data_IF_265140163471
#
_entry.id   IF_265140163471
#
_cell.length_a   1.000
_cell.length_b   1.000
_cell.length_c   1.000
_cell.angle_alpha   90.00
_cell.angle_beta   90.00
_cell.angle_gamma   90.00
#
_symmetry.space_group_name_H-M   'P 1'
#
loop_
_entity.id
_entity.type
_entity.pdbx_description
1 polymer ?
#
# COMPACT_ATOMS: atom_id res chain seq x y z
N UNK A 1 -1.78 -9.73 8.24
CA UNK A 1 -0.13 -8.59 8.76
C UNK A 1 0.98 -9.58 9.17
N UNK A 2 1.81 -9.10 9.09
CA UNK A 2 3.14 -10.20 8.99
C UNK A 2 4.19 -8.99 9.65
N UNK A 3 5.20 -10.08 9.76
CA UNK A 3 6.40 -9.38 10.66
C UNK A 3 7.29 -9.46 9.47
N UNK A 4 7.81 -7.80 9.32
CA UNK A 4 8.90 -7.31 7.97
C UNK A 4 10.04 -8.04 8.66
N UNK A 5 10.46 -8.89 7.65
CA UNK A 5 11.64 -9.60 7.33
C UNK A 5 12.15 -8.61 5.87
N UNK A 6 11.96 -9.23 5.29
CA UNK A 6 12.24 -9.43 3.66
C UNK A 6 10.85 -8.82 2.65
N UNK A 7 10.43 -7.39 2.84
CA UNK A 7 9.26 -7.09 2.59
C UNK A 7 8.98 -7.41 0.81
N UNK A 8 9.74 -7.13 0.03
CA UNK A 8 9.65 -7.33 -1.20
C UNK A 8 9.46 -9.45 -1.51
N UNK A 9 10.34 -10.05 -0.87
CA UNK A 9 10.14 -11.30 -1.17
C UNK A 9 8.84 -11.91 -0.36
N UNK A 10 8.45 -11.13 0.43
CA UNK A 10 7.31 -11.69 1.72
C UNK A 10 6.00 -11.37 1.04
N UNK A 11 5.73 -10.06 0.13
CA UNK A 11 5.02 -9.52 -0.77
C UNK A 11 5.56 -10.81 -2.16
N UNK A 12 6.31 -10.75 -2.74
CA UNK A 12 6.23 -11.67 -3.96
C UNK A 12 5.52 -13.44 -3.52
N UNK A 13 6.63 -13.75 -2.31
CA UNK A 13 5.45 -15.17 -1.81
C UNK A 13 3.92 -15.46 -2.17
N UNK A 14 3.20 -13.89 -1.08
CA UNK A 14 2.00 -13.93 -1.21
C UNK A 14 1.22 -13.91 -2.53
N UNK A 15 1.92 -13.33 -3.21
CA UNK A 15 1.00 -13.07 -4.26
C UNK A 15 1.37 -14.21 -5.20
N UNK A 16 2.46 -14.85 -5.69
CA UNK A 16 2.34 -16.11 -5.95
C UNK A 16 1.68 -17.33 -5.43
N UNK A 17 1.22 -17.32 -3.89
CA UNK A 17 0.62 -18.42 -3.35
C UNK A 17 -1.15 -18.25 -3.25
N UNK A 18 -1.25 -16.54 -3.53
CA UNK A 18 -2.92 -16.57 -3.50
C UNK A 18 -3.42 -15.18 -4.79
N UNK A 19 -2.32 -14.92 -5.17
CA UNK A 19 -3.04 -13.64 -6.35
C UNK A 19 -2.28 -14.05 -7.51
N UNK A 20 -1.81 -15.13 -8.17
CA UNK A 20 -1.16 -15.41 -9.48
C UNK A 20 -2.14 -14.61 -10.77
N UNK A 21 -1.74 -13.89 -11.31
CA UNK A 21 -2.72 -12.97 -12.63
C UNK A 21 -3.61 -12.38 -12.18
N UNK A 22 -3.59 -12.03 -10.84
CA UNK A 22 -4.86 -11.00 -10.22
C UNK A 22 -4.29 -9.70 -10.41
N UNK A 23 -5.00 -8.53 -10.47
CA UNK A 23 -4.85 -6.90 -9.83
C UNK A 23 -4.71 -6.86 -8.60
N UNK A 24 -3.69 -5.94 -8.50
CA UNK A 24 -4.10 -5.47 -6.93
C UNK A 24 -3.09 -4.14 -7.26
N UNK A 25 -3.01 -3.95 -5.85
CA UNK A 25 -2.38 -2.41 -5.94
C UNK A 25 -0.96 -2.41 -4.31
N UNK A 26 0.17 -2.37 -4.50
CA UNK A 26 0.78 -2.47 -3.32
C UNK A 26 1.65 -0.56 -3.10
N UNK A 27 0.73 -0.44 -1.99
CA UNK A 27 1.41 0.83 -1.73
C UNK A 27 3.10 0.98 -0.76
N UNK A 28 3.68 2.16 -1.20
CA UNK A 28 4.75 2.16 -0.89
C UNK A 28 4.72 2.82 -0.26
N UNK A 29 5.81 3.64 0.40
CA UNK A 29 6.09 4.98 1.39
C UNK A 29 6.70 6.13 0.20
N UNK A 30 7.81 6.05 -0.13
CA UNK A 30 8.51 6.62 -0.99
C UNK A 30 8.29 6.26 -2.60
N UNK A 31 8.69 7.70 -3.75
CA UNK A 31 8.67 7.01 -4.79
C UNK A 31 9.80 6.53 -5.57
N UNK A 32 10.96 6.30 -4.72
CA UNK A 32 12.02 5.36 -4.90
C UNK A 32 11.51 4.10 -4.70
N UNK A 33 10.86 4.10 -3.31
CA UNK A 33 10.32 2.30 -3.09
C UNK A 33 9.53 1.63 -4.40
N UNK A 34 8.19 2.79 -5.01
CA UNK A 34 7.35 2.17 -5.99
C UNK A 34 8.03 1.99 -6.90
N UNK A 35 9.09 2.48 -7.72
CA UNK A 35 9.67 2.26 -8.74
C UNK A 35 10.42 1.39 -8.42
N UNK A 36 11.23 0.88 -7.22
CA UNK A 36 12.37 -0.12 -7.06
C UNK A 36 11.17 -1.72 -6.97
N UNK A 37 9.57 -1.39 -6.42
CA UNK A 37 9.30 -2.16 -5.99
C UNK A 37 8.13 -2.92 -7.76
N UNK A 38 7.97 -1.76 -7.98
CA UNK A 38 7.62 -2.20 -9.84
C UNK A 38 8.22 -2.88 -10.43
N UNK A 39 9.79 -2.67 -10.45
CA UNK A 39 11.09 -2.90 -11.27
C UNK A 39 11.22 -4.49 -10.70
N UNK A 40 11.40 -4.40 -9.80
CA UNK A 40 11.45 -5.94 -8.86
C UNK A 40 10.21 -7.44 -9.08
N UNK A 41 8.95 -6.57 -9.27
CA UNK A 41 8.01 -7.33 -9.47
C UNK A 41 8.25 -8.09 -11.24
N UNK A 42 8.10 -6.82 -12.33
CA UNK A 42 8.92 -7.43 -12.97
C UNK A 42 9.63 -8.01 -13.46
N UNK A 43 10.45 -7.93 -13.07
CA UNK A 43 11.81 -8.79 -12.94
C UNK A 43 11.30 -10.07 -12.00
N UNK A 44 10.50 -10.30 -11.73
CA UNK A 44 9.75 -11.91 -11.33
C UNK A 44 9.17 -12.49 -12.07
N UNK A 45 8.43 -11.74 -13.19
CA UNK A 45 7.67 -12.03 -14.67
C UNK A 45 6.10 -11.41 -13.31
N UNK A 46 5.50 -10.67 -12.78
CA UNK A 46 4.51 -9.99 -12.57
C UNK A 46 4.76 -8.83 -13.27
N UNK A 47 3.52 -8.07 -14.24
CA UNK A 47 3.30 -7.59 -14.60
C UNK A 47 2.93 -6.23 -13.84
N UNK A 48 3.75 -5.18 -13.18
CA UNK A 48 3.80 -3.78 -12.43
C UNK A 48 4.18 -3.27 -13.04
N UNK A 49 3.25 -1.91 -12.71
CA UNK A 49 3.69 -0.53 -12.91
C UNK A 49 3.38 0.72 -11.83
N UNK A 50 4.67 1.66 -12.01
CA UNK A 50 4.73 2.72 -10.88
C UNK A 50 3.55 3.47 -11.16
N UNK A 51 3.40 4.16 -9.71
CA UNK A 51 2.33 5.26 -10.02
C UNK A 51 2.78 6.45 -8.57
N UNK A 52 3.50 7.32 -8.98
CA UNK A 52 3.58 8.50 -7.96
C UNK A 52 3.37 9.98 -8.63
N UNK A 53 3.14 10.77 -7.67
CA UNK A 53 3.37 11.92 -7.77
C UNK A 53 4.47 13.08 -8.83
N UNK A 54 5.50 12.78 -8.60
CA UNK A 54 6.64 12.90 -9.14
C UNK A 54 6.91 12.29 -10.27
N UNK A 55 6.19 11.14 -11.03
CA UNK A 55 6.00 10.75 -12.66
C UNK A 55 5.47 11.78 -13.35
N UNK A 56 6.05 11.66 -14.81
CA UNK A 56 5.50 12.86 -16.08
C UNK A 56 3.91 12.45 -16.39
N UNK A 57 3.36 13.57 -16.32
CA UNK A 57 1.95 13.53 -16.62
C UNK A 57 1.34 12.30 -17.67
N UNK A 58 1.98 12.08 -18.58
CA UNK A 58 1.14 11.91 -19.55
C UNK A 58 1.64 9.97 -18.92
N UNK A 59 2.70 9.75 -18.38
CA UNK A 59 2.91 8.20 -18.11
C UNK A 59 2.26 7.67 -17.02
N UNK A 60 1.70 8.52 -16.04
CA UNK A 60 1.37 8.35 -15.25
C UNK A 60 -0.30 7.88 -15.29
N UNK A 61 -0.84 9.12 -16.41
CA UNK A 61 -2.05 8.98 -17.24
C UNK A 61 -1.75 7.49 -17.74
N UNK A 62 -1.05 6.91 -18.47
CA UNK A 62 -1.03 5.93 -19.09
C UNK A 62 -1.53 5.25 -18.31
N UNK A 63 -0.29 4.50 -17.28
CA UNK A 63 -0.40 3.46 -16.20
C UNK A 63 -1.33 3.30 -15.77
N UNK A 64 -2.15 4.57 -15.33
CA UNK A 64 -3.34 4.44 -14.77
C UNK A 64 -4.67 3.78 -15.53
N UNK A 65 -4.74 4.72 -16.72
CA UNK A 65 -5.47 3.80 -17.72
C UNK A 65 -5.38 2.11 -18.15
N UNK A 66 -4.16 1.90 -17.88
CA UNK A 66 -3.49 0.42 -18.41
C UNK A 66 -3.94 -0.61 -16.88
N UNK A 67 -3.85 0.19 -15.74
CA UNK A 67 -4.13 -0.56 -14.65
C UNK A 67 -5.84 -0.83 -14.69
N UNK A 68 -6.55 0.74 -15.17
CA UNK A 68 -8.17 0.53 -15.02
C UNK A 68 -8.97 -0.72 -16.08
N UNK A 69 -8.03 -0.61 -17.35
CA UNK A 69 -8.52 -1.54 -18.21
C UNK A 69 -8.40 -3.03 -18.46
N UNK A 70 -6.92 -2.88 -18.05
CA UNK A 70 -6.61 -4.34 -18.49
C UNK A 70 -6.16 -5.24 -17.33
N UNK A 71 -6.67 -6.46 -17.47
CA UNK A 71 -6.47 -7.30 -15.93
C UNK A 71 -4.99 -7.94 -15.63
N UNK A 72 -5.03 -8.71 -14.28
CA UNK A 72 -3.66 -9.18 -13.69
C UNK A 72 -2.60 -8.00 -14.15
N UNK A 73 -2.70 -6.60 -13.94
CA UNK A 73 -1.61 -5.55 -13.38
C UNK A 73 -1.52 -5.21 -12.21
N UNK A 74 -0.55 -4.93 -11.85
CA UNK A 74 -0.06 -5.00 -10.00
C UNK A 74 0.45 -2.97 -10.31
N UNK A 75 -0.82 -2.96 -9.34
CA UNK A 75 -0.06 -0.99 -9.24
C UNK A 75 1.02 -0.91 -7.97
N UNK A 76 2.14 -0.48 -8.61
CA UNK A 76 2.66 -0.19 -7.37
C UNK A 76 2.84 1.22 -7.04
N UNK A 77 2.87 1.85 -5.72
CA UNK A 77 1.76 3.53 -5.80
C UNK A 77 2.83 3.72 -4.31
N UNK A 78 2.85 5.21 -4.29
CA UNK A 78 2.49 6.16 -3.19
C UNK A 78 0.95 6.50 -3.10
N UNK A 79 0.61 7.15 -1.45
CA UNK A 79 -1.18 6.63 -1.24
C UNK A 79 -1.79 8.12 -2.51
N UNK A 80 -0.82 9.17 -3.29
CA UNK A 80 -1.45 9.84 -4.15
C UNK A 80 -2.26 8.70 -5.25
N UNK A 81 -2.12 7.58 -5.38
CA UNK A 81 -2.66 6.31 -6.11
C UNK A 81 -3.88 5.98 -5.55
N UNK A 82 -5.11 6.72 -6.15
CA UNK A 82 -6.49 6.77 -4.62
C UNK A 82 -7.38 7.22 -5.53
N UNK A 83 -7.43 9.04 -6.07
CA UNK A 83 -8.40 9.26 -6.64
C UNK A 83 -9.09 9.05 -7.79
N UNK A 84 -10.24 8.41 -8.02
CA UNK A 84 -10.66 8.36 -9.66
C UNK A 84 -10.46 6.65 -9.67
N UNK A 85 -9.62 6.15 -8.71
CA UNK A 85 -9.37 5.10 -9.11
C UNK A 85 -10.88 3.74 -9.41
N UNK A 86 -11.60 3.29 -10.10
CA UNK A 86 -12.61 2.35 -9.97
C UNK A 86 -12.57 1.25 -10.78
N UNK A 87 -11.96 0.66 -10.32
CA UNK A 87 -11.46 -1.07 -10.98
C UNK A 87 -12.00 -1.56 -9.94
N UNK A 88 -13.44 -2.70 -9.90
CA UNK A 88 -13.99 -3.30 -9.12
C UNK A 88 -13.49 -4.91 -8.70
N UNK A 89 -12.43 -5.24 -10.23
CA UNK A 89 -11.83 -6.66 -9.50
C UNK A 89 -10.26 -6.46 -8.85
N UNK A 90 -10.12 -5.48 -8.42
CA UNK A 90 -8.98 -5.52 -7.21
C UNK A 90 -8.87 -6.72 -6.12
N UNK A 91 -8.58 -7.65 -6.15
CA UNK A 91 -8.00 -9.18 -5.65
C UNK A 91 -7.04 -8.70 -4.31
N UNK A 92 -6.19 -7.75 -4.29
CA UNK A 92 -5.54 -7.68 -3.10
C UNK A 92 -5.24 -5.98 -3.33
N UNK A 93 -5.43 -5.36 -1.86
CA UNK A 93 -4.24 -4.07 -1.33
C UNK A 93 -3.04 -4.79 -0.68
N UNK A 94 -1.71 -4.38 -1.10
CA UNK A 94 -0.69 -4.41 -0.27
C UNK A 94 -0.24 -3.58 0.54
N UNK A 95 0.66 -3.15 1.98
CA UNK A 95 1.31 -2.66 2.27
C UNK A 95 3.21 -2.97 2.16
N UNK A 96 3.83 -2.17 1.76
CA UNK A 96 5.11 -2.97 2.01
C UNK A 96 5.97 -1.66 3.46
N UNK A 97 4.52 -0.54 3.46
CA UNK A 97 5.41 0.31 4.87
C UNK A 97 4.19 0.60 5.82
N UNK A 98 4.00 0.79 6.76
CA UNK A 98 3.15 1.29 7.94
C UNK A 98 2.15 2.32 7.44
N UNK A 99 0.82 2.63 7.03
CA UNK A 99 0.16 3.19 6.90
C UNK A 99 0.27 4.47 8.24
N UNK A 100 -0.19 5.87 7.76
CA UNK A 100 -0.23 6.70 8.69
C UNK A 100 -1.01 6.72 9.90
N UNK A 101 -2.56 6.04 9.58
CA UNK A 101 -3.04 6.20 10.41
C UNK A 101 -4.24 4.96 9.96
N UNK A 102 -5.50 4.59 10.49
CA UNK A 102 -6.27 3.61 10.63
C UNK A 102 -7.31 4.11 9.59
N UNK A 103 -7.75 5.54 9.29
CA UNK A 103 -8.49 5.92 8.32
C UNK A 103 -7.78 5.82 7.02
N UNK A 104 -6.97 6.09 6.83
CA UNK A 104 -5.70 5.90 6.01
C UNK A 104 -6.09 4.24 4.98
N UNK A 105 -5.44 3.60 5.97
CA UNK A 105 -5.74 2.14 6.00
C UNK A 105 -6.89 1.61 5.24
N UNK A 106 -8.09 1.64 5.94
CA UNK A 106 -9.18 1.75 5.34
C UNK A 106 -9.59 2.07 4.06
N UNK A 107 -9.56 2.96 3.99
CA UNK A 107 -9.22 3.49 2.34
C UNK A 107 -8.74 2.80 1.26
N UNK A 108 -7.41 2.96 1.65
CA UNK A 108 -6.47 2.26 0.72
C UNK A 108 -7.01 0.86 0.80
N UNK A 109 -7.48 0.06 1.62
CA UNK A 109 -7.64 -1.50 1.56
C UNK A 109 -9.30 -1.45 1.12
N UNK A 110 -10.05 -0.25 1.18
CA UNK A 110 -11.31 -0.18 0.85
C UNK A 110 -11.62 -0.41 -0.97
N UNK A 111 -10.13 -0.51 -1.71
CA UNK A 111 -10.63 -0.37 -3.24
C UNK A 111 -10.66 -1.98 -3.43
N UNK A 112 -10.27 -2.74 -2.77
CA UNK A 112 -10.28 -3.94 -3.43
C UNK A 112 -11.57 -5.01 -2.86
N UNK A 113 -12.29 -5.78 -3.75
CA UNK A 113 -13.37 -6.26 -3.63
C UNK A 113 -14.62 -5.35 -3.77
N UNK A 114 -14.57 -4.42 -4.64
CA UNK A 114 -15.70 -4.02 -5.34
C UNK A 114 -16.76 -3.99 -5.73
N UNK A 115 -16.71 -5.11 -6.69
CA UNK A 115 -17.16 -6.35 -7.06
C UNK A 115 -18.09 -7.21 -6.10
N UNK A 116 -17.78 -7.68 -5.14
CA UNK A 116 -18.39 -8.19 -4.17
C UNK A 116 -17.81 -9.67 -3.80
N UNK A 117 -16.69 -9.65 -4.89
CA UNK A 117 -15.77 -10.93 -4.49
C UNK A 117 -15.11 -10.71 -3.25
N UNK A 118 -14.46 -12.35 -2.96
CA UNK A 118 -13.19 -12.24 -1.81
C UNK A 118 -11.77 -11.22 -2.46
N UNK A 119 -11.48 -10.47 -1.31
CA UNK A 119 -10.47 -9.61 -1.51
C UNK A 119 -9.53 -9.89 -0.32
N UNK A 120 -8.04 -9.42 -0.55
CA UNK A 120 -6.99 -9.56 0.60
C UNK A 120 -6.23 -8.42 1.23
N UNK A 121 -6.65 -8.41 2.28
CA UNK A 121 -5.48 -7.15 2.80
C UNK A 121 -4.37 -7.54 3.48
N UNK A 122 -3.41 -7.18 2.77
CA UNK A 122 -1.93 -7.94 3.41
C UNK A 122 -0.97 -6.01 3.80
N UNK A 123 -0.35 -6.58 4.99
CA UNK A 123 0.64 -5.58 5.17
C UNK A 123 1.95 -6.68 5.43
N UNK A 124 3.21 -5.83 5.54
CA UNK A 124 4.87 -6.26 6.51
C UNK A 124 4.77 -4.72 7.04
N UNK A 125 4.71 -5.40 8.17
CA UNK A 125 5.33 -4.02 9.31
C UNK A 125 6.13 -4.84 10.06
N UNK A 126 7.37 -3.47 10.81
CA UNK A 126 8.28 -3.83 11.84
C UNK A 126 8.49 -2.23 12.87
N UNK A 127 9.48 -2.54 13.56
CA UNK A 127 9.67 -1.75 14.49
C UNK A 127 10.75 -0.50 14.10
N UNK A 128 11.19 -0.59 12.70
CA UNK A 128 11.68 0.44 11.85
C UNK A 128 11.02 1.18 11.35
N UNK A 129 9.69 0.90 11.32
CA UNK A 129 8.77 1.24 10.25
C UNK A 129 8.08 2.40 11.02
N UNK A 130 7.60 2.05 12.21
CA UNK A 130 7.61 2.95 13.75
C UNK A 130 8.29 3.90 13.62
N UNK A 131 9.49 3.83 14.51
CA UNK A 131 10.64 4.65 14.30
C UNK A 131 10.50 5.81 12.89
N UNK A 132 10.25 5.43 11.92
CA UNK A 132 10.12 6.45 10.79
C UNK A 132 9.15 7.23 10.85
N UNK A 133 8.04 6.70 10.95
CA UNK A 133 6.65 7.23 11.29
C UNK A 133 6.90 8.36 12.42
N UNK A 134 7.39 8.29 13.29
CA UNK A 134 7.26 8.74 14.74
C UNK A 134 8.47 9.88 14.39
N UNK A 135 9.56 9.88 13.64
CA UNK A 135 10.48 10.52 13.21
C UNK A 135 10.13 11.94 12.10
N UNK A 136 9.27 11.62 11.53
CA UNK A 136 8.52 12.01 10.29
C UNK A 136 7.53 13.12 11.12
N UNK A 137 7.09 12.69 11.79
CA UNK A 137 6.28 13.28 12.67
C UNK A 137 6.40 14.29 13.57
N UNK A 138 7.51 13.94 14.28
CA UNK A 138 8.45 15.03 14.76
C UNK A 138 9.33 16.30 14.22
N UNK A 139 9.90 15.57 12.96
CA UNK A 139 10.47 16.65 11.64
C UNK A 139 9.71 17.79 10.77
N UNK A 140 8.22 16.99 10.98
CA UNK A 140 7.11 18.12 10.24
C UNK A 140 7.18 19.55 10.48
N UNK A 141 6.86 20.02 9.78
CA UNK A 141 6.62 21.69 10.21
C UNK A 141 5.38 22.09 11.19
N UNK A 142 3.99 20.75 11.31
CA UNK A 142 3.40 21.34 11.81
C UNK A 142 3.25 21.47 13.35
N UNK A 143 2.21 22.37 13.92
CA UNK A 143 2.48 22.48 15.96
C UNK A 143 2.17 21.50 16.41
N UNK A 144 2.61 21.40 17.81
CA UNK A 144 2.57 20.42 18.55
C UNK A 144 1.44 19.93 18.89
N UNK A 145 0.49 20.72 18.61
CA UNK A 145 -1.22 19.90 18.73
C UNK A 145 -1.44 18.87 17.94
N UNK A 146 -1.26 19.35 16.77
CA UNK A 146 -1.10 18.54 15.09
C UNK A 146 -0.27 17.34 15.63
N UNK A 147 1.08 17.43 15.85
CA UNK A 147 1.53 16.46 15.74
C UNK A 147 1.41 15.21 16.79
N UNK A 148 0.46 15.62 18.06
CA UNK A 148 0.50 14.98 19.18
C UNK A 148 -0.96 14.16 18.11
N UNK A 149 -1.86 15.18 17.59
CA UNK A 149 -3.00 14.30 17.02
C UNK A 149 -2.19 13.10 16.33
N UNK A 150 -1.18 13.61 15.51
CA UNK A 150 -0.55 12.24 14.60
C UNK A 150 -0.17 10.97 15.46
N UNK A 151 0.60 11.64 16.10
CA UNK A 151 1.02 10.37 16.88
C UNK A 151 -0.16 9.73 17.66
N UNK A 152 -1.22 9.65 18.08
CA UNK A 152 -1.93 9.18 19.06
C UNK A 152 -2.70 8.48 17.59
N UNK A 153 -2.90 8.87 15.93
CA UNK A 153 -3.68 8.12 14.78
C UNK A 153 -2.31 6.90 14.61
N UNK A 154 -1.10 7.36 15.09
CA UNK A 154 -0.34 6.11 15.05
C UNK A 154 0.34 5.04 15.98
N UNK A 155 -0.38 5.33 17.01
CA UNK A 155 -0.60 4.43 18.11
C UNK A 155 -1.97 3.63 17.75
N UNK A 156 -2.77 4.17 17.31
CA UNK A 156 -3.74 3.39 17.02
C UNK A 156 -3.80 2.82 16.11
N UNK A 157 -2.92 3.01 15.35
CA UNK A 157 -2.80 1.87 14.00
C UNK A 157 -1.90 0.54 13.76
N UNK A 158 -0.83 0.57 15.10
CA UNK A 158 0.17 0.19 16.29
C UNK A 158 -1.06 -0.87 16.64
N UNK A 159 -1.97 -0.39 17.51
CA UNK A 159 -2.68 -1.11 18.09
C UNK A 159 -3.76 -2.09 17.23
N UNK A 160 -4.16 -1.98 16.10
CA UNK A 160 -4.07 -2.59 14.84
C UNK A 160 -3.58 -3.79 14.66
N UNK A 161 -2.15 -3.47 14.12
CA UNK A 161 -0.98 -4.19 13.67
C UNK A 161 -1.27 -5.56 15.11
N UNK A 162 -0.94 -5.12 16.05
CA UNK A 162 -1.16 -6.07 17.16
C UNK A 162 -1.71 -6.73 17.91
N UNK A 163 -2.99 -6.23 17.20
CA UNK A 163 -4.43 -7.05 17.67
C UNK A 163 -4.27 -8.70 17.17
N UNK A 164 -4.45 -9.42 17.67
CA UNK A 164 -3.93 -10.59 17.57
C UNK A 164 -6.06 -11.49 17.31
N UNK A 165 -6.87 -10.72 17.60
CA UNK A 165 -8.58 -10.60 17.42
C UNK A 165 -8.50 -10.43 15.98
N UNK A 166 -10.44 -10.84 15.13
CA UNK A 166 -10.27 -10.42 14.15
C UNK A 166 -10.20 -8.49 13.88
N UNK A 167 -9.39 -8.43 12.82
CA UNK A 167 -9.23 -6.97 12.29
C UNK A 167 -10.61 -6.28 12.03
N UNK A 168 -11.41 -6.89 11.62
CA UNK A 168 -13.13 -6.38 11.00
C UNK A 168 -13.70 -6.17 11.76
N UNK A 169 -14.16 -4.76 12.25
CA UNK A 169 -14.87 -4.24 13.07
C UNK A 169 -16.09 -3.52 12.47
#
# INVERSE_FOLDING_TARGET
>A
IVEKANARAQLLAFLRAEHEGEAGIVYCLSRRKVEETAAFLCAEGIRALPYHAGMDSPVRERNQTTFQREDGVVMAATIAFGMGIDKPDVRFVAHLDLPKSIEGYYQETGRAGRDGMAANAWMAYGLQDVVLQRRMIDESEADETFKRVLGVKLDAMLGLCETLSCRRM
#
